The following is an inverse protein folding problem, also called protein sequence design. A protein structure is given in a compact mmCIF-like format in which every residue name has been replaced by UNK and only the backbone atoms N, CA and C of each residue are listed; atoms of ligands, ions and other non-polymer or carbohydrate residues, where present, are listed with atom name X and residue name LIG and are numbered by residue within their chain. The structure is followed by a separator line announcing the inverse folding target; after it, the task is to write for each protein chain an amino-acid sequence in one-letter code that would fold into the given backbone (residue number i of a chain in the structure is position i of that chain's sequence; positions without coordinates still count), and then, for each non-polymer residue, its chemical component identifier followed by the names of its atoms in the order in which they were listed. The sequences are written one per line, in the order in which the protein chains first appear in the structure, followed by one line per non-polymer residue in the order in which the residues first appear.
data_IF_849992933322
#
_entry.id   IF_849992933322
#
_cell.length_a   1.000
_cell.length_b   1.000
_cell.length_c   1.000
_cell.angle_alpha   90.00
_cell.angle_beta   90.00
_cell.angle_gamma   90.00
#
_symmetry.space_group_name_H-M   'P 1'
#
loop_
_entity.id
_entity.type
_entity.pdbx_description
1 polymer ?
#
# COMPACT_ATOMS: atom_id res chain seq x y z
N UNK A 1 12.85 3.87 7.48
CA UNK A 1 12.29 4.74 7.83
C UNK A 1 12.03 4.91 9.24
N UNK A 2 11.75 6.01 9.84
CA UNK A 2 11.98 6.19 11.60
C UNK A 2 11.06 5.42 11.80
N UNK A 3 9.67 4.71 11.15
CA UNK A 3 8.54 3.98 11.64
C UNK A 3 8.92 2.57 11.96
N UNK A 4 9.94 2.66 11.03
CA UNK A 4 10.80 1.16 11.42
C UNK A 4 11.64 0.93 12.32
N UNK A 5 12.13 1.73 13.06
CA UNK A 5 13.35 2.11 13.72
C UNK A 5 12.47 2.29 15.48
N UNK A 6 11.32 2.02 15.68
CA UNK A 6 10.26 2.26 17.22
C UNK A 6 10.22 3.62 17.63
N UNK A 7 10.40 4.30 16.50
CA UNK A 7 10.08 5.82 16.68
C UNK A 7 9.09 6.77 16.27
N UNK A 8 8.02 5.75 16.69
CA UNK A 8 6.88 6.12 15.84
C UNK A 8 5.91 7.23 16.25
N UNK A 9 6.09 7.37 17.77
CA UNK A 9 5.41 8.34 18.89
C UNK A 9 6.35 9.59 18.51
N UNK A 10 7.58 9.46 17.86
CA UNK A 10 8.09 10.63 17.96
C UNK A 10 7.86 11.63 16.07
N UNK A 11 7.38 10.36 15.17
CA UNK A 11 7.12 11.00 13.78
C UNK A 11 5.54 11.00 14.14
N UNK A 12 5.13 10.87 14.81
CA UNK A 12 3.67 11.26 15.32
C UNK A 12 3.49 13.05 15.70
N UNK A 13 4.45 13.45 16.73
CA UNK A 13 4.31 14.61 17.34
C UNK A 13 4.55 15.47 16.54
N UNK A 14 5.55 15.41 15.70
CA UNK A 14 5.97 15.90 14.30
C UNK A 14 5.35 16.54 13.25
N UNK A 15 4.37 15.21 13.08
CA UNK A 15 3.75 15.42 12.28
C UNK A 15 2.00 16.18 11.95
N UNK A 16 1.99 15.86 13.67
CA UNK A 16 0.72 16.62 13.92
C UNK A 16 1.29 18.39 14.34
N UNK A 17 2.13 18.47 14.75
CA UNK A 17 2.53 19.75 15.33
C UNK A 17 2.77 20.87 13.44
N UNK A 18 3.33 19.88 12.28
CA UNK A 18 3.05 20.86 11.39
C UNK A 18 1.54 20.82 10.67
N UNK A 19 1.20 20.18 11.06
CA UNK A 19 -0.60 20.14 11.03
C UNK A 19 -1.40 21.10 11.67
N UNK A 20 -0.48 21.60 12.99
CA UNK A 20 -1.00 22.28 13.89
C UNK A 20 -0.90 24.02 13.36
N UNK A 21 0.40 24.33 12.91
CA UNK A 21 1.25 25.39 12.24
C UNK A 21 0.30 25.70 11.13
N UNK A 22 -0.51 26.52 11.11
CA UNK A 22 -1.10 26.95 9.53
C UNK A 22 0.05 26.89 8.65
N UNK A 23 0.98 26.76 8.84
CA UNK A 23 1.77 26.84 7.81
C UNK A 23 2.13 25.57 6.31
N UNK A 24 1.28 24.78 6.58
CA UNK A 24 0.56 23.95 5.44
C UNK A 24 -0.30 24.44 4.87
N UNK A 25 0.08 25.35 3.99
CA UNK A 25 -0.71 26.38 3.25
C UNK A 25 -0.81 25.33 1.80
N UNK A 26 0.42 24.33 1.81
CA UNK A 26 0.36 23.36 0.31
C UNK A 26 -0.45 23.11 0.25
N UNK A 27 -1.43 22.04 -0.33
CA UNK A 27 -2.46 21.00 -0.26
C UNK A 27 -1.52 19.54 -0.02
N UNK A 28 -0.40 19.53 -0.91
CA UNK A 28 0.71 18.10 -1.08
C UNK A 28 1.40 18.59 0.28
N UNK A 29 1.56 19.21 1.19
CA UNK A 29 2.66 19.21 2.77
C UNK A 29 1.28 18.82 3.50
N UNK A 30 0.17 19.04 3.50
CA UNK A 30 -1.11 18.88 4.18
C UNK A 30 -1.21 17.07 3.74
N UNK A 31 -1.56 17.07 2.47
CA UNK A 31 -1.56 15.51 2.73
C UNK A 31 -0.87 14.61 2.64
N UNK A 32 0.78 14.75 2.87
CA UNK A 32 2.14 14.41 3.12
C UNK A 32 2.34 13.99 4.81
N UNK A 33 2.08 15.19 5.77
CA UNK A 33 1.41 15.04 6.98
C UNK A 33 0.66 13.74 7.43
N UNK A 34 -1.05 13.98 6.77
CA UNK A 34 -1.63 13.13 7.10
C UNK A 34 -1.17 11.58 6.37
N UNK A 35 -0.38 11.77 5.52
CA UNK A 35 -0.25 10.33 5.35
C UNK A 35 1.32 9.77 6.32
N UNK A 36 1.71 10.44 6.83
CA UNK A 36 2.74 9.99 7.96
C UNK A 36 2.00 9.84 9.67
N UNK A 37 1.39 10.48 9.51
CA UNK A 37 0.09 10.25 11.15
C UNK A 37 -0.33 8.95 10.52
N UNK A 38 -1.01 8.32 9.23
CA UNK A 38 -2.01 7.14 9.35
C UNK A 38 -1.12 6.09 9.58
N UNK A 39 0.03 6.28 8.75
CA UNK A 39 1.19 4.99 8.88
C UNK A 39 1.30 5.23 10.30
N UNK A 40 1.48 6.07 10.77
CA UNK A 40 1.80 5.84 12.25
C UNK A 40 1.06 5.44 13.51
N UNK A 41 -0.09 5.74 13.40
CA UNK A 41 -1.21 5.07 13.80
C UNK A 41 -1.08 3.79 13.48
N UNK A 42 -1.52 3.40 12.07
CA UNK A 42 -1.27 2.04 11.80
C UNK A 42 0.03 1.09 12.89
N UNK A 43 0.95 1.44 12.88
CA UNK A 43 2.07 0.69 13.62
C UNK A 43 1.49 0.62 15.12
N UNK A 44 0.68 2.05 15.68
CA UNK A 44 0.53 1.88 16.84
C UNK A 44 -1.15 0.85 16.86
N UNK A 45 -1.80 0.09 15.82
CA UNK A 45 -3.06 -0.51 15.76
C UNK A 45 -3.88 0.17 16.00
N UNK A 46 -4.08 1.86 15.63
CA UNK A 46 -5.05 2.70 15.61
C UNK A 46 -6.14 2.69 14.21
N UNK A 47 -6.46 1.42 13.73
CA UNK A 47 -7.09 1.36 12.74
C UNK A 47 -8.00 2.14 12.41
N UNK A 48 -8.64 2.99 13.20
CA UNK A 48 -9.58 3.52 13.00
C UNK A 48 -9.11 5.56 12.72
N UNK A 49 -8.66 5.71 13.40
CA UNK A 49 -7.76 7.13 12.70
C UNK A 49 -6.45 7.15 11.89
N UNK A 50 -5.74 5.68 11.62
CA UNK A 50 -5.17 5.63 10.80
C UNK A 50 -5.95 5.55 9.35
N UNK A 51 -7.16 5.00 9.16
CA UNK A 51 -8.03 5.13 7.84
C UNK A 51 -8.27 6.76 7.99
N UNK A 52 -8.88 7.14 8.92
CA UNK A 52 -9.17 8.69 8.52
C UNK A 52 -8.25 9.85 7.74
N UNK A 53 -6.68 9.43 8.64
CA UNK A 53 -5.80 9.90 8.36
C UNK A 53 -5.38 10.04 6.65
N UNK A 54 -5.16 8.28 6.16
CA UNK A 54 -4.74 8.09 5.06
C UNK A 54 -5.95 8.67 3.81
N UNK A 55 -7.07 8.50 4.32
CA UNK A 55 -8.30 9.00 3.37
C UNK A 55 -7.81 10.26 3.31
N UNK A 56 -8.03 11.38 3.90
CA UNK A 56 -7.20 12.81 3.94
C UNK A 56 -6.30 12.99 3.46
N UNK A 57 -5.30 12.11 3.07
CA UNK A 57 -3.85 12.12 2.40
C UNK A 57 -3.95 11.90 1.27
N UNK A 58 -4.66 10.64 0.65
CA UNK A 58 -5.50 10.51 -0.57
C UNK A 58 -5.98 11.95 -1.48
N UNK A 59 -7.25 12.35 -0.25
CA UNK A 59 -7.88 13.42 -0.93
C UNK A 59 -7.01 14.72 -1.50
N UNK A 60 -6.27 14.65 -0.34
CA UNK A 60 -5.47 15.81 -0.61
C UNK A 60 -4.40 15.87 -1.65
N UNK A 61 -3.62 14.79 -1.74
CA UNK A 61 -2.90 14.63 -2.97
C UNK A 61 -3.62 14.26 -4.21
N UNK A 62 -5.09 14.25 -4.52
CA UNK A 62 -6.31 14.33 -5.54
C UNK A 62 -6.34 16.04 -5.84
N UNK A 63 -6.82 16.64 -4.79
CA UNK A 63 -6.72 18.19 -4.50
C UNK A 63 -5.81 18.88 -5.20
N UNK A 64 -4.42 18.33 -4.77
CA UNK A 64 -3.40 18.93 -4.92
C UNK A 64 -2.46 18.77 -6.75
N UNK A 65 -3.14 17.69 -7.36
CA UNK A 65 -3.13 17.65 -8.80
C UNK A 65 -2.05 16.46 -8.69
N UNK A 66 -1.28 16.44 -7.96
CA UNK A 66 -0.06 15.72 -7.57
C UNK A 66 -0.14 14.02 -8.20
N UNK A 67 -0.98 14.00 -9.41
CA UNK A 67 -0.42 12.39 -9.37
C UNK A 67 0.35 11.57 -9.46
N UNK A 68 1.87 11.97 -9.37
CA UNK A 68 2.87 11.22 -9.51
C UNK A 68 3.31 10.69 -8.09
N UNK A 69 2.39 11.82 -6.96
CA UNK A 69 2.29 11.10 -5.44
C UNK A 69 1.09 10.05 -4.77
N UNK A 70 0.37 10.30 -5.79
CA UNK A 70 -0.73 9.21 -5.24
C UNK A 70 -0.78 8.08 -4.79
N UNK A 71 0.16 7.31 -5.85
CA UNK A 71 0.53 6.10 -5.08
C UNK A 71 1.11 5.53 -3.68
N UNK A 72 1.88 6.38 -3.25
CA UNK A 72 2.53 6.23 -1.98
C UNK A 72 0.58 6.59 -0.61
N UNK A 73 0.18 7.28 -1.19
CA UNK A 73 -1.04 7.27 -0.45
C UNK A 73 -2.37 6.39 -0.19
N UNK A 74 -2.37 5.88 -1.89
CA UNK A 74 -3.08 4.54 -2.45
C UNK A 74 -2.33 2.99 -1.58
N UNK A 75 -0.93 3.15 -1.29
CA UNK A 75 -0.16 1.94 -1.25
C UNK A 75 -0.47 2.19 -0.02
N UNK A 76 -0.50 2.94 1.01
CA UNK A 76 -0.25 2.42 2.65
C UNK A 76 -1.88 2.91 2.88
N UNK A 77 -3.27 2.90 2.35
CA UNK A 77 -4.71 2.75 3.02
C UNK A 77 -4.64 1.57 2.11
N UNK A 78 -4.27 0.74 1.15
CA UNK A 78 -4.41 -0.96 0.70
C UNK A 78 -4.25 -1.56 1.82
N UNK A 79 -2.56 -1.34 2.63
CA UNK A 79 -2.22 -2.03 3.75
C UNK A 79 -3.25 -1.86 4.71
N UNK A 80 -3.77 -0.80 5.35
CA UNK A 80 -4.78 -0.89 5.85
C UNK A 80 -5.95 -1.45 6.40
N UNK A 81 -6.43 -1.51 4.75
CA UNK A 81 -7.52 -2.50 4.70
C UNK A 81 -7.21 -4.03 4.51
N UNK A 82 -5.88 -4.04 4.03
CA UNK A 82 -5.08 -5.52 4.24
C UNK A 82 -5.94 -6.15 5.85
N UNK A 83 -5.13 -5.15 6.62
CA UNK A 83 -5.20 -5.02 8.36
C UNK A 83 -6.65 -5.21 8.50
N UNK A 84 -7.35 -4.55 7.78
CA UNK A 84 -8.90 -4.66 8.39
C UNK A 84 -9.62 -5.87 7.77
N UNK A 85 -9.13 -6.74 7.04
CA UNK A 85 -9.40 -7.69 6.22
C UNK A 85 -10.63 -7.34 4.90
N UNK A 86 -10.34 -6.46 4.42
CA UNK A 86 -11.39 -5.32 3.92
C UNK A 86 -10.59 -5.20 2.84
N UNK A 87 -10.39 -6.82 1.73
CA UNK A 87 -9.89 -7.08 0.73
C UNK A 87 -10.07 -6.47 -0.44
N UNK A 88 -11.11 -6.27 -0.95
CA UNK A 88 -11.96 -5.69 -1.99
C UNK A 88 -11.18 -3.98 -2.48
N UNK A 89 -11.32 -3.36 -1.15
CA UNK A 89 -10.58 -1.77 -0.67
C UNK A 89 -9.07 -1.66 -1.01
N UNK A 90 -8.49 -3.07 -0.65
CA UNK A 90 -7.36 -2.84 -0.57
C UNK A 90 -6.65 -3.87 -2.51
N UNK A 91 -7.48 -4.08 -2.79
CA UNK A 91 -7.39 -3.96 -4.38
C UNK A 91 -7.30 -3.69 -5.34
N UNK A 92 -8.71 -2.59 -4.96
CA UNK A 92 -9.31 -1.30 -5.57
C UNK A 92 -8.03 0.10 -5.43
N UNK A 93 -7.67 0.00 -4.38
CA UNK A 93 -6.60 0.92 -4.09
C UNK A 93 -4.89 0.60 -5.07
N UNK A 94 -5.03 -0.84 -4.78
CA UNK A 94 -3.44 -1.57 -5.62
C UNK A 94 -3.63 -1.06 -6.84
N UNK A 95 -4.69 -1.66 -7.49
CA UNK A 95 -4.97 -1.47 -8.54
C UNK A 95 -4.76 0.08 -9.56
N UNK A 96 -5.07 0.88 -8.69
CA UNK A 96 -5.21 2.54 -9.49
C UNK A 96 -3.87 2.58 -8.87
N UNK A 97 -3.34 2.02 -8.32
CA UNK A 97 -1.44 2.50 -7.54
C UNK A 97 -0.77 2.04 -8.68
N UNK A 98 -1.00 1.19 -9.33
CA UNK A 98 -0.85 0.20 -10.41
C UNK A 98 -1.18 1.13 -11.56
N UNK A 99 -2.46 1.21 -11.69
CA UNK A 99 -2.42 1.64 -13.26
C UNK A 99 -1.51 3.41 -13.27
N UNK A 100 -1.61 4.16 -12.33
CA UNK A 100 -0.93 5.37 -12.24
C UNK A 100 0.55 5.04 -12.53
N UNK A 101 1.46 3.70 -12.00
CA UNK A 101 2.85 3.18 -11.59
C UNK A 101 2.55 3.17 -13.21
N UNK A 102 2.58 2.40 -14.05
CA UNK A 102 2.36 1.52 -15.43
C UNK A 102 2.63 2.49 -16.48
N UNK A 103 1.20 3.05 -15.74
CA UNK A 103 1.74 4.76 -17.12
C UNK A 103 2.57 5.71 -16.97
N UNK A 104 2.99 6.16 -15.52
CA UNK A 104 3.99 6.80 -15.33
C UNK A 104 5.45 5.82 -15.81
N UNK A 105 5.18 4.75 -16.25
CA UNK A 105 6.57 3.73 -15.55
C UNK A 105 7.72 4.10 -14.71
N UNK A 106 6.44 4.04 -13.48
CA UNK A 106 7.39 4.29 -12.41
C UNK A 106 7.66 2.73 -11.45
N UNK A 107 8.60 2.47 -11.93
CA UNK A 107 9.13 0.96 -11.66
C UNK A 107 9.46 0.93 -10.13
N UNK A 108 10.09 1.80 -8.96
CA UNK A 108 9.92 1.78 -7.55
C UNK A 108 8.55 1.18 -7.17
N UNK A 109 7.74 2.09 -8.16
CA UNK A 109 5.66 1.69 -7.20
C UNK A 109 5.62 0.75 -7.94
N UNK A 110 5.93 0.30 -8.90
CA UNK A 110 5.48 -0.98 -9.17
C UNK A 110 5.98 -2.13 -9.03
N UNK A 111 7.21 -2.21 -8.25
CA UNK A 111 7.71 -2.72 -7.04
C UNK A 111 7.18 -3.42 -6.16
N UNK A 112 6.46 -1.94 -5.26
CA UNK A 112 6.04 -1.66 -4.16
C UNK A 112 4.66 -2.44 -4.30
N UNK A 113 3.96 -2.12 -5.37
CA UNK A 113 2.33 -2.93 -6.10
C UNK A 113 2.59 -4.03 -5.67
N UNK A 114 3.91 -4.76 -6.35
CA UNK A 114 3.77 -6.30 -6.62
C UNK A 114 4.37 -7.21 -5.37
N UNK A 115 5.23 -6.74 -4.40
CA UNK A 115 5.06 -6.85 -2.99
C UNK A 115 3.57 -6.98 -1.99
N UNK A 116 2.89 -5.88 -2.27
CA UNK A 116 1.89 -6.00 -1.73
C UNK A 116 0.65 -6.72 -1.90
N UNK A 117 0.63 -6.48 -3.28
CA UNK A 117 -0.17 -7.82 -4.04
C UNK A 117 -0.15 -8.89 -3.59
N UNK A 118 1.44 -9.34 -3.27
CA UNK A 118 1.47 -10.66 -3.12
C UNK A 118 1.15 -11.08 -1.60
N UNK A 119 1.44 -10.03 -0.51
CA UNK A 119 0.80 -9.82 0.48
C UNK A 119 -0.75 -9.79 0.76
N UNK A 120 -1.71 -9.42 0.39
CA UNK A 120 -2.87 -9.75 0.12
C UNK A 120 -3.66 -10.96 -0.08
N UNK A 121 -2.30 -11.20 -1.25
CA UNK A 121 -3.01 -12.41 -1.59
C UNK A 121 -2.72 -13.98 -0.36
N UNK A 122 -1.32 -13.65 -0.02
CA UNK A 122 -1.35 -14.54 1.19
C UNK A 122 -2.65 -14.13 2.45
N UNK A 123 -3.01 -12.93 2.70
CA UNK A 123 -3.71 -12.29 3.88
C UNK A 123 -4.99 -13.41 3.43
N UNK A 124 -5.51 -12.57 2.30
CA UNK A 124 -6.70 -13.06 1.88
C UNK A 124 -6.51 -14.85 1.55
N UNK A 125 -6.01 -15.35 1.18
CA UNK A 125 -6.24 -17.42 1.11
C UNK A 125 -5.97 -17.81 2.56
N UNK A 126 -5.34 -17.31 3.34
CA UNK A 126 -5.44 -17.63 4.90
C UNK A 126 -6.31 -17.41 5.94
N UNK A 127 -7.43 -16.33 5.46
CA UNK A 127 -8.45 -16.11 5.91
C UNK A 127 -9.29 -17.33 5.37
N UNK A 128 -9.20 -17.56 4.33
CA UNK A 128 -10.03 -18.77 3.50
C UNK A 128 -11.01 -18.32 3.18
N UNK A 129 -11.99 -19.25 2.51
CA UNK A 129 -13.53 -18.94 1.51
C UNK A 129 -13.71 -20.39 1.49
N UNK A 130 -15.80 -20.63 2.14
CA UNK A 130 -15.81 -21.63 1.76
C UNK A 130 -15.90 -22.29 0.07
N UNK A 131 -16.04 -21.68 -0.32
CA UNK A 131 -15.66 -21.82 -2.05
C UNK A 131 -14.74 -21.81 -2.62
N UNK A 132 -13.91 -21.85 -1.80
CA UNK A 132 -12.37 -21.60 -2.30
C UNK A 132 -12.20 -20.42 -3.31
N UNK A 133 -13.19 -19.56 -3.24
CA UNK A 133 -13.65 -18.49 -4.43
C UNK A 133 -12.77 -16.91 -3.83
N UNK A 134 -12.34 -16.34 -3.94
CA UNK A 134 -11.93 -14.70 -3.64
C UNK A 134 -12.24 -13.65 -5.21
N UNK A 135 -12.82 -12.48 -4.33
CA UNK A 135 -12.78 -11.73 -4.86
C UNK A 135 -11.34 -10.59 -5.11
N UNK A 136 -11.52 -10.19 -6.46
CA UNK A 136 -9.88 -9.69 -6.24
C UNK A 136 -10.58 -8.02 -7.10
N UNK A 137 -9.82 -7.18 -7.18
CA UNK A 137 -9.87 -5.88 -8.06
C UNK A 137 -8.81 -6.10 -9.68
N UNK A 138 -9.39 -6.10 -10.75
CA UNK A 138 -8.36 -6.28 -11.83
C UNK A 138 -8.74 -5.44 -13.19
N UNK A 139 -7.82 -4.03 -13.09
CA UNK A 139 -8.62 -3.21 -14.53
C UNK A 139 -9.79 -2.58 -14.24
N UNK A 140 -9.62 -2.18 -12.69
CA UNK A 140 -11.14 -1.79 -12.55
C UNK A 140 -12.29 -2.19 -12.04
N UNK A 141 -12.17 -3.37 -12.46
CA UNK A 141 -13.32 -4.59 -12.90
C UNK A 141 -13.01 -5.86 -11.06
N UNK A 142 -14.41 -6.16 -10.59
CA UNK A 142 -14.20 -7.25 -9.91
C UNK A 142 -14.02 -8.20 -10.26
N UNK A 143 -13.39 -9.47 -10.39
CA UNK A 143 -13.12 -10.65 -10.62
C UNK A 143 -12.86 -11.50 -9.52
N UNK A 144 -13.38 -12.74 -9.66
CA UNK A 144 -13.59 -14.07 -8.84
C UNK A 144 -12.40 -14.70 -9.57
N UNK A 145 -11.42 -15.15 -8.52
CA UNK A 145 -10.37 -16.51 -8.71
C UNK A 145 -10.56 -17.54 -7.68
N UNK A 146 -10.15 -18.51 -8.29
CA UNK A 146 -9.88 -19.72 -7.34
C UNK A 146 -8.91 -20.00 -6.65
N UNK A 147 -8.39 -20.61 -5.49
CA UNK A 147 -7.42 -20.97 -5.13
C UNK A 147 -6.44 -21.38 -5.75
N UNK A 148 -6.47 -21.69 -6.24
CA UNK A 148 -5.19 -22.35 -7.56
C UNK A 148 -4.39 -20.44 -8.23
N UNK A 149 -5.43 -20.23 -8.85
CA UNK A 149 -5.24 -18.49 -9.57
C UNK A 149 -4.99 -18.19 -8.71
N UNK A 150 -5.04 -17.91 -7.28
CA UNK A 150 -4.37 -17.16 -6.41
C UNK A 150 -2.99 -17.62 -6.05
N UNK A 151 -2.81 -18.68 -5.91
CA UNK A 151 -1.62 -19.28 -5.57
C UNK A 151 -0.74 -19.08 -7.07
N UNK A 152 -1.28 -18.92 -8.10
CA UNK A 152 -0.41 -18.40 -9.25
C UNK A 152 0.12 -16.91 -9.57
N UNK A 153 -0.90 -16.12 -9.47
CA UNK A 153 -1.31 -14.74 -9.31
C UNK A 153 0.09 -14.30 -8.20
N UNK A 154 -0.08 -15.30 -7.00
CA UNK A 154 1.25 -14.53 -5.84
C UNK A 154 2.73 -15.10 -6.54
N UNK A 155 2.87 -16.09 -6.77
CA UNK A 155 4.50 -16.50 -7.79
C UNK A 155 4.38 -15.81 -9.10
N UNK A 156 3.61 -14.82 -9.85
CA UNK A 156 3.68 -14.10 -10.83
C UNK A 156 4.41 -12.68 -9.85
N UNK A 157 3.07 -12.13 -8.72
CA UNK A 157 3.85 -10.87 -8.05
C UNK A 157 5.06 -10.96 -7.64
N UNK A 158 5.64 -12.14 -7.34
CA UNK A 158 6.46 -12.27 -6.27
C UNK A 158 7.98 -12.16 -7.42
N UNK A 159 7.86 -12.66 -8.78
CA UNK A 159 8.61 -12.96 -9.71
C UNK A 159 9.07 -11.52 -10.17
N UNK A 160 7.98 -10.86 -10.48
CA UNK A 160 7.76 -9.75 -11.33
C UNK A 160 8.54 -8.42 -10.26
N UNK A 161 8.13 -8.68 -8.72
CA UNK A 161 8.86 -7.62 -7.79
C UNK A 161 10.39 -7.95 -7.78
N UNK A 162 11.02 -9.41 -7.83
CA UNK A 162 12.10 -9.13 -8.15
C UNK A 162 13.04 -8.88 -9.55
N UNK A 163 12.21 -9.28 -10.02
CA UNK A 163 12.79 -8.52 -11.48
C UNK A 163 12.92 -6.95 -11.76
N UNK A 164 11.65 -6.71 -10.83
CA UNK A 164 12.35 -4.96 -11.15
C UNK A 164 13.25 -4.63 -9.85
N UNK A 165 13.19 -5.60 -8.49
CA UNK A 165 14.37 -4.94 -7.92
C UNK A 165 15.40 -5.18 -8.17
N UNK A 166 16.31 -6.33 -9.23
CA UNK A 166 17.13 -6.37 -10.19
C UNK A 166 17.33 -5.03 -11.13
N UNK A 167 16.65 -4.94 -12.03
CA UNK A 167 16.68 -3.88 -12.96
C UNK A 167 16.65 -2.41 -12.26
N UNK A 168 16.55 -1.94 -10.98
CA UNK A 168 16.54 -0.73 -10.17
C UNK A 168 17.30 -0.60 -9.75
N UNK A 169 17.89 -1.75 -8.74
CA UNK A 169 18.63 -1.45 -7.69
C UNK A 169 18.31 -1.44 -6.55
N UNK A 170 16.65 -1.70 -6.40
CA UNK A 170 15.70 -1.02 -5.44
C UNK A 170 15.74 -1.94 -3.84
N UNK A 171 17.44 -2.61 -3.38
CA UNK A 171 18.20 -3.64 -2.75
C UNK A 171 17.08 -3.51 -1.78
N UNK A 172 16.25 -2.19 -1.58
CA UNK A 172 16.05 -2.09 0.64
C UNK A 172 14.68 -2.79 0.60
N UNK A 173 13.93 -3.62 -0.61
CA UNK A 173 13.08 -4.71 -0.27
C UNK A 173 13.10 -6.09 -0.85
N UNK A 174 14.68 -6.08 -0.65
CA UNK A 174 15.28 -7.65 -0.97
C UNK A 174 14.75 -8.18 0.56
N UNK A 175 15.03 -7.50 1.84
CA UNK A 175 14.12 -8.78 2.76
C UNK A 175 12.44 -8.68 2.78
N UNK A 176 11.75 -8.00 2.08
CA UNK A 176 10.57 -8.62 2.04
C UNK A 176 10.18 -9.33 0.87
N UNK A 177 10.68 -9.35 0.13
CA UNK A 177 10.89 -10.15 -1.24
C UNK A 177 10.97 -11.83 -0.56
N UNK A 178 12.67 -11.61 0.29
CA UNK A 178 12.70 -12.97 0.45
C UNK A 178 12.18 -14.08 1.29
N UNK A 179 11.31 -12.98 1.90
CA UNK A 179 10.25 -13.50 3.17
C UNK A 179 9.29 -14.08 2.47
N UNK A 180 8.71 -13.62 1.47
CA UNK A 180 7.83 -14.16 0.12
C UNK A 180 8.16 -15.05 -0.42
N UNK A 181 9.02 -14.98 -1.18
CA UNK A 181 9.45 -16.62 -1.38
C UNK A 181 9.30 -17.36 -0.83
N UNK A 182 9.97 -17.39 0.72
CA UNK A 182 9.57 -18.59 1.51
C UNK A 182 8.14 -19.09 2.17
N UNK A 183 7.25 -18.18 1.76
CA UNK A 183 6.24 -18.50 2.22
C UNK A 183 5.59 -19.42 1.24
N UNK A 184 6.10 -20.12 -0.13
CA UNK A 184 5.66 -21.58 -0.62
C UNK A 184 6.65 -21.89 -1.54
#
# INVERSE_FOLDING_TARGET
MLLSMGKVQEVLERAQYALKIKTTRLLTDFAFNNLTIGKAQMFLENFTESEKYLTQAVDGLRKAGTQHYLPWGLLARAILYKHLKEFLKSWADLDEAREIAEYGQMRLFQTDYYLEAARVILAQVEIGNPNNQFAIIEDGLEKTVSKPEMERLFKEHVAQAGELIEQTGYHRRDGELEELRKTY
#
